data_IF_661985081170
#
_entry.id   IF_661985081170
#
_cell.length_a   1.000
_cell.length_b   1.000
_cell.length_c   1.000
_cell.angle_alpha   90.00
_cell.angle_beta   90.00
_cell.angle_gamma   90.00
#
_symmetry.space_group_name_H-M   'P 1'
#
loop_
_entity.id
_entity.type
_entity.pdbx_description
1 polymer ?
#
# COMPACT_ATOMS: atom_id res chain seq x y z
N UNK A 1 -5.39 10.31 1.92
CA UNK A 1 -5.67 9.33 2.13
C UNK A 1 -5.35 8.75 3.74
N UNK A 2 -5.44 7.71 4.17
CA UNK A 2 -5.21 6.82 4.91
C UNK A 2 -3.78 6.38 4.45
N UNK A 3 -3.53 5.87 6.11
CA UNK A 3 -2.00 4.83 5.87
C UNK A 3 -2.38 3.33 5.32
N UNK A 4 -3.15 2.59 5.39
CA UNK A 4 -4.60 1.95 4.85
C UNK A 4 -4.14 1.64 3.34
N UNK A 5 -5.14 2.91 3.20
CA UNK A 5 -4.67 3.17 1.41
C UNK A 5 -3.75 3.43 1.22
N UNK A 6 -2.74 4.13 1.64
CA UNK A 6 -1.19 4.21 1.09
C UNK A 6 -0.70 2.85 0.94
N UNK A 7 -0.74 1.89 2.31
CA UNK A 7 -0.01 0.69 1.61
C UNK A 7 -0.91 -0.15 0.56
N UNK A 8 -2.56 -0.14 0.83
CA UNK A 8 -2.64 -0.55 -0.28
C UNK A 8 -2.63 -0.36 -1.65
N UNK A 9 -2.14 1.17 -1.89
CA UNK A 9 -2.09 1.64 -3.10
C UNK A 9 -0.94 1.23 -3.77
N UNK A 10 0.29 1.42 -2.48
CA UNK A 10 2.14 0.93 -3.09
C UNK A 10 1.94 -0.53 -3.63
N UNK A 11 1.28 -1.53 -2.77
CA UNK A 11 1.03 -2.71 -2.81
C UNK A 11 0.30 -3.12 -4.33
N UNK A 12 -0.80 -2.59 -4.80
CA UNK A 12 -1.22 -2.38 -5.86
C UNK A 12 -0.22 -2.22 -7.37
N UNK A 13 1.00 -1.03 -7.16
CA UNK A 13 1.76 -0.47 -7.92
C UNK A 13 2.74 -1.23 -8.14
N UNK A 14 2.91 -2.64 -6.97
CA UNK A 14 4.60 -3.35 -7.25
C UNK A 14 4.09 -3.85 -8.39
N UNK A 15 5.42 -4.44 -9.12
CA UNK A 15 5.24 -5.40 -10.35
C UNK A 15 5.00 -7.07 -9.76
N UNK A 16 4.05 -7.17 -11.01
CA UNK A 16 3.36 -8.40 -10.40
C UNK A 16 2.19 -9.08 -9.62
N UNK A 17 1.93 -7.68 -8.91
CA UNK A 17 0.67 -7.57 -8.20
C UNK A 17 -0.55 -6.82 -9.14
N UNK A 18 -1.30 -7.92 -9.17
CA UNK A 18 -3.13 -7.94 -9.84
C UNK A 18 -4.13 -6.95 -9.09
N UNK A 19 -3.82 -7.82 -7.74
CA UNK A 19 -5.07 -7.31 -7.16
C UNK A 19 -4.46 -7.48 -5.53
N UNK A 20 -5.16 -6.76 -4.40
CA UNK A 20 -4.40 -6.97 -3.23
C UNK A 20 -5.95 -7.40 -2.04
N UNK A 21 -5.97 -8.55 -1.44
CA UNK A 21 -7.21 -9.14 -0.63
C UNK A 21 -6.98 -8.19 0.99
N UNK A 22 -7.82 -7.20 0.94
CA UNK A 22 -7.63 -6.64 2.08
C UNK A 22 -9.05 -6.68 2.91
N UNK A 23 -8.60 -7.31 3.97
CA UNK A 23 -9.38 -8.07 5.49
C UNK A 23 -10.30 -6.48 5.96
N UNK A 24 -11.73 -6.75 6.59
CA UNK A 24 -12.01 -5.67 7.07
C UNK A 24 -13.41 -6.81 7.80
N UNK A 25 -13.59 -5.56 9.27
CA UNK A 25 -14.48 -6.06 10.39
C UNK A 25 -15.59 -5.22 10.22
N UNK A 26 -15.73 -4.41 9.66
CA UNK A 26 -16.74 -3.67 9.34
C UNK A 26 -16.95 -2.97 8.04
N UNK A 27 -18.08 -2.40 7.71
CA UNK A 27 -18.35 -1.99 5.94
C UNK A 27 -17.69 -0.49 6.29
N UNK A 28 -17.41 0.29 7.41
CA UNK A 28 -16.65 1.58 7.09
C UNK A 28 -14.82 1.27 6.81
N UNK A 29 -14.60 -0.09 7.37
CA UNK A 29 -12.55 -0.35 6.44
C UNK A 29 -13.02 -0.62 4.84
N UNK A 30 -13.90 -1.45 4.82
CA UNK A 30 -14.08 -2.25 3.66
C UNK A 30 -14.31 -0.70 2.74
N UNK A 31 -14.52 0.19 2.71
CA UNK A 31 -15.01 1.24 2.38
C UNK A 31 -13.36 2.23 2.04
N UNK A 32 -12.95 2.32 3.37
CA UNK A 32 -11.54 2.99 3.65
C UNK A 32 -10.54 2.36 2.27
N UNK A 33 -10.40 0.49 2.95
CA UNK A 33 -9.90 0.09 1.72
C UNK A 33 -10.17 0.01 0.04
N UNK A 34 -11.56 0.22 0.20
CA UNK A 34 -11.78 0.07 -1.41
C UNK A 34 -11.21 1.42 -2.47
N UNK A 35 -11.20 2.76 -1.51
CA UNK A 35 -10.82 4.09 -1.92
C UNK A 35 -9.32 3.63 -1.82
N UNK A 36 -8.59 3.08 -1.70
CA UNK A 36 -7.26 2.92 -1.79
C UNK A 36 -7.24 3.18 -3.67
N UNK A 37 -8.31 2.79 -4.29
CA UNK A 37 -7.67 1.76 -5.87
C UNK A 37 -8.10 3.45 -6.68
N UNK A 38 -8.34 4.64 -5.82
CA UNK A 38 -8.30 6.00 -6.25
C UNK A 38 -7.23 6.91 -6.09
N UNK A 39 -6.12 5.74 -5.65
CA UNK A 39 -4.97 6.89 -5.25
C UNK A 39 -3.49 6.50 -6.43
N UNK A 40 -3.32 7.38 -7.29
CA UNK A 40 -1.87 7.02 -8.07
C UNK A 40 -0.86 7.60 -7.66
N UNK A 41 -0.34 7.32 -7.07
CA UNK A 41 1.41 7.42 -6.71
C UNK A 41 2.17 7.39 -7.87
N UNK A 42 2.64 8.44 -7.62
CA UNK A 42 3.90 9.01 -8.41
C UNK A 42 5.26 8.04 -8.38
N UNK A 43 5.93 8.24 -9.36
CA UNK A 43 7.29 7.57 -9.37
C UNK A 43 8.07 8.17 -8.07
N UNK A 44 7.60 9.76 -8.28
CA UNK A 44 8.85 9.59 -6.82
C UNK A 44 8.37 9.51 -5.45
N UNK A 45 6.87 9.26 -5.76
CA UNK A 45 6.02 8.99 -3.87
C UNK A 45 7.06 7.39 -3.85
N UNK A 46 6.40 6.72 -5.04
CA UNK A 46 6.81 5.17 -4.91
C UNK A 46 8.11 5.35 -5.15
N UNK A 47 9.22 5.99 -5.59
CA UNK A 47 10.67 5.95 -4.81
C UNK A 47 11.18 6.32 -3.21
N UNK A 48 10.00 6.77 -2.57
CA UNK A 48 10.42 7.66 -1.50
C UNK A 48 10.01 6.46 -0.60
N UNK A 49 8.99 5.87 -1.01
CA UNK A 49 8.66 4.83 -0.18
C UNK A 49 9.57 3.54 0.04
N UNK A 50 9.91 2.74 -1.21
CA UNK A 50 10.91 1.99 -1.69
C UNK A 50 12.42 2.43 -0.71
N UNK A 51 12.29 3.69 -0.95
CA UNK A 51 14.08 4.09 0.18
C UNK A 51 13.34 4.09 1.65
N UNK A 52 12.52 3.92 2.17
CA UNK A 52 12.11 4.16 3.44
C UNK A 52 12.16 2.20 3.55
N UNK A 53 10.94 1.70 2.89
CA UNK A 53 10.78 -0.02 3.09
C UNK A 53 12.46 -0.33 3.43
N UNK A 54 13.69 -0.34 2.38
CA UNK A 54 14.75 -0.38 2.62
C UNK A 54 15.58 -0.09 3.47
N UNK A 55 15.41 0.95 4.09
CA UNK A 55 15.86 1.40 4.80
C UNK A 55 15.84 1.00 6.30
N UNK A 56 14.38 0.19 6.67
CA UNK A 56 13.81 0.38 7.75
C UNK A 56 13.37 -1.66 8.20
N UNK A 57 12.93 -1.81 7.27
CA UNK A 57 12.61 -3.49 6.91
C UNK A 57 13.79 -4.09 6.43
N UNK A 58 15.17 -4.05 6.73
CA UNK A 58 16.60 -4.88 6.69
C UNK A 58 16.18 -5.77 7.02
N UNK A 59 15.87 -6.08 8.59
CA UNK A 59 15.61 -7.36 9.86
C UNK A 59 14.34 -8.32 9.68
N UNK A 60 13.38 -7.70 8.78
CA UNK A 60 12.13 -8.56 8.87
C UNK A 60 12.21 -9.85 8.32
N UNK A 61 13.21 -10.69 7.65
CA UNK A 61 13.90 -11.98 7.49
C UNK A 61 14.73 -12.50 8.48
N UNK A 62 15.28 -12.21 9.40
CA UNK A 62 16.07 -12.31 10.57
C UNK A 62 15.50 -13.31 11.58
#
# INVERSE_FOLDING_TARGET
ATMAQIVIAWTLAQPGITFALCGARNATQALDNARAGEILLSAAELGTIDAAVAGHLVAIDA
#
